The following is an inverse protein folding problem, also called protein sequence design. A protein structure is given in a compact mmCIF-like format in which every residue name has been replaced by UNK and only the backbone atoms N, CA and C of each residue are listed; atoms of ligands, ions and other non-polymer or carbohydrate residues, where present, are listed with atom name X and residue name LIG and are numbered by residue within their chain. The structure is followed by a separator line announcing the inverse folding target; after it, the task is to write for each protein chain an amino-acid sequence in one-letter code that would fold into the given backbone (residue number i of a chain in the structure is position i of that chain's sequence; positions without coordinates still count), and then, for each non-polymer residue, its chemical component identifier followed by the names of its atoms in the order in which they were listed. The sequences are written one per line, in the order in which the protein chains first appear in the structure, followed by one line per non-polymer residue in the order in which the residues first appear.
data_IF_770063036541
#
_entry.id   IF_770063036541
#
_cell.length_a   1.000
_cell.length_b   1.000
_cell.length_c   1.000
_cell.angle_alpha   90.00
_cell.angle_beta   90.00
_cell.angle_gamma   90.00
#
_symmetry.space_group_name_H-M   'P 1'
#
loop_
_entity.id
_entity.type
_entity.pdbx_description
1 polymer ?
#
# COMPACT_ATOMS: atom_id res chain seq x y z
N UNK A 1 19.77 11.61 7.00
CA UNK A 1 18.49 10.22 6.63
C UNK A 1 18.51 11.61 5.39
N UNK A 2 18.02 10.81 4.25
CA UNK A 2 17.35 11.86 3.06
C UNK A 2 15.90 11.91 3.49
N UNK A 3 15.14 13.28 2.73
CA UNK A 3 13.68 13.48 3.17
C UNK A 3 13.45 12.13 2.07
N UNK A 4 12.18 11.70 2.63
CA UNK A 4 11.10 10.81 2.04
C UNK A 4 9.84 11.26 1.77
N UNK A 5 9.21 11.61 0.78
CA UNK A 5 7.82 11.81 0.49
C UNK A 5 7.25 10.32 -0.07
N UNK A 6 6.28 10.08 1.66
CA UNK A 6 5.59 8.83 1.05
C UNK A 6 4.09 8.98 0.68
N UNK A 7 4.21 8.64 -0.44
CA UNK A 7 2.93 9.40 -1.76
C UNK A 7 1.98 7.72 -1.64
N UNK A 8 0.79 7.90 -1.68
CA UNK A 8 -0.15 7.19 -1.58
C UNK A 8 -1.82 7.43 -1.97
N UNK A 9 -2.35 6.20 -2.76
CA UNK A 9 -3.66 6.34 -3.23
C UNK A 9 -4.22 6.11 -1.66
N UNK A 10 -5.58 6.74 -1.80
CA UNK A 10 -6.39 6.90 -0.20
C UNK A 10 -8.29 7.03 -0.28
N UNK A 11 -8.78 6.05 -0.35
CA UNK A 11 -10.12 5.80 0.01
C UNK A 11 -10.88 5.89 0.95
N UNK A 12 -11.22 4.97 1.90
CA UNK A 12 -12.24 5.32 3.31
C UNK A 12 -11.47 4.23 4.66
N UNK A 13 -10.30 3.73 4.36
CA UNK A 13 -9.55 3.29 5.71
C UNK A 13 -8.93 3.78 6.78
N UNK A 14 -9.65 4.58 6.84
CA UNK A 14 -9.29 5.64 8.21
C UNK A 14 -8.67 5.26 9.48
N UNK A 15 -8.98 3.87 10.05
CA UNK A 15 -7.92 3.13 10.68
C UNK A 15 -7.00 2.84 10.12
N UNK A 16 -6.85 2.65 8.87
CA UNK A 16 -5.32 2.18 8.33
C UNK A 16 -4.45 3.49 8.20
N UNK A 17 -5.15 4.29 7.44
CA UNK A 17 -4.43 5.70 7.08
C UNK A 17 -4.16 6.25 8.71
N UNK A 18 -4.42 6.17 10.08
CA UNK A 18 -4.20 6.75 11.16
C UNK A 18 -3.04 5.55 11.60
N UNK A 19 -3.22 4.30 11.83
CA UNK A 19 -2.27 3.47 11.44
C UNK A 19 -0.61 3.69 10.71
N UNK A 20 -0.99 3.99 9.57
CA UNK A 20 -0.06 4.54 8.68
C UNK A 20 0.88 5.52 8.86
N UNK A 21 0.14 6.37 9.18
CA UNK A 21 0.94 8.27 9.52
C UNK A 21 1.18 8.43 11.10
N UNK A 22 0.79 7.52 12.26
CA UNK A 22 1.51 6.98 13.28
C UNK A 22 2.91 6.39 13.20
N UNK A 23 2.80 5.06 12.63
CA UNK A 23 4.16 4.12 11.94
C UNK A 23 5.01 4.77 11.18
N UNK A 24 4.36 5.57 10.63
CA UNK A 24 5.71 6.81 9.09
C UNK A 24 6.44 8.09 10.29
N UNK A 25 4.85 8.55 10.57
CA UNK A 25 5.17 9.98 10.86
C UNK A 25 6.65 10.43 11.58
N UNK A 26 7.76 9.37 12.33
CA UNK A 26 9.06 9.50 12.63
C UNK A 26 9.80 9.07 11.56
N UNK A 27 9.65 8.36 10.29
CA UNK A 27 10.90 8.30 9.27
C UNK A 27 10.31 9.09 7.63
N UNK A 28 9.28 9.31 7.87
CA UNK A 28 9.17 10.36 6.15
C UNK A 28 9.44 11.85 6.81
N UNK A 29 9.07 12.52 5.82
CA UNK A 29 9.27 14.38 5.42
C UNK A 29 7.76 15.24 5.26
N UNK A 30 7.02 14.03 4.30
CA UNK A 30 6.05 14.93 3.94
C UNK A 30 5.16 13.39 3.33
N UNK A 31 3.86 13.40 3.88
CA UNK A 31 2.96 12.17 3.36
C UNK A 31 2.40 13.37 2.26
N UNK A 32 2.06 12.16 1.25
CA UNK A 32 1.23 12.90 -0.21
C UNK A 32 0.57 11.73 -0.17
N UNK A 33 -0.84 11.90 0.06
CA UNK A 33 -2.34 11.61 0.32
C UNK A 33 -3.31 12.27 -0.63
N UNK A 34 -2.89 11.46 -1.85
CA UNK A 34 -3.94 11.45 -3.43
C UNK A 34 -5.54 10.69 -2.83
N UNK A 35 -6.85 11.63 -2.71
CA UNK A 35 -7.92 11.19 -2.32
C UNK A 35 -8.93 11.73 -3.86
N UNK A 36 -9.70 10.83 -4.51
CA UNK A 36 -10.61 11.10 -5.34
C UNK A 36 -12.15 11.46 -5.07
N UNK A 37 -12.92 12.19 -5.73
CA UNK A 37 -14.16 12.49 -5.34
C UNK A 37 -14.79 11.26 -5.73
N UNK A 38 -14.69 10.40 -6.71
CA UNK A 38 -14.93 8.85 -7.58
C UNK A 38 -14.46 7.41 -7.65
N UNK A 39 -15.36 6.50 -6.94
CA UNK A 39 -14.49 4.81 -7.10
C UNK A 39 -13.81 4.89 -8.29
N UNK A 40 -12.80 3.77 -8.29
CA UNK A 40 -12.11 3.35 -9.45
C UNK A 40 -13.57 3.07 -10.45
N UNK A 41 -14.29 2.00 -10.15
CA UNK A 41 -15.72 1.70 -11.05
C UNK A 41 -16.37 3.03 -11.30
N UNK A 42 -15.81 4.49 -10.70
CA UNK A 42 -16.53 5.75 -12.08
C UNK A 42 -17.75 5.99 -11.12
N UNK A 43 -18.14 5.58 -10.05
CA UNK A 43 -19.14 6.42 -9.02
C UNK A 43 -18.35 7.25 -8.32
N UNK A 44 -19.70 8.72 -8.32
CA UNK A 44 -18.98 9.70 -7.11
C UNK A 44 -19.01 8.94 -5.66
N UNK A 45 -18.15 9.92 -4.52
CA UNK A 45 -17.70 9.23 -3.81
C UNK A 45 -17.33 10.53 -2.51
N UNK A 46 -18.02 10.67 -1.23
CA UNK A 46 -17.19 11.52 -0.67
C UNK A 46 -16.01 11.54 -0.34
N UNK A 47 -15.25 12.64 -0.03
CA UNK A 47 -13.72 12.85 0.11
C UNK A 47 -14.05 12.89 1.76
N UNK A 48 -13.59 11.11 2.37
CA UNK A 48 -13.44 10.89 3.18
C UNK A 48 -12.19 11.23 4.27
N UNK A 49 -11.45 11.82 4.14
CA UNK A 49 -9.96 11.84 4.55
C UNK A 49 -10.48 13.89 4.62
N UNK A 50 -10.93 14.24 3.49
CA UNK A 50 -11.33 16.13 4.48
C UNK A 50 -12.76 15.62 5.02
N UNK A 51 -13.91 15.13 5.24
CA UNK A 51 -15.07 14.96 5.81
C UNK A 51 -13.71 14.68 7.36
N UNK A 52 -12.94 14.07 7.41
CA UNK A 52 -12.62 13.18 8.79
C UNK A 52 -11.11 13.84 9.04
N UNK A 53 -10.94 15.37 8.40
CA UNK A 53 -9.11 16.26 8.87
C UNK A 53 -9.27 16.40 10.21
N UNK A 54 -10.33 16.34 11.35
CA UNK A 54 -10.20 16.84 12.39
C UNK A 54 -9.45 15.68 13.29
N UNK A 55 -9.66 14.24 12.80
CA UNK A 55 -8.80 13.08 13.40
C UNK A 55 -7.37 12.94 12.93
N UNK A 56 -6.69 13.78 12.33
CA UNK A 56 -5.54 13.29 11.61
C UNK A 56 -4.75 14.85 12.18
N UNK A 57 -5.37 15.81 13.14
CA UNK A 57 -4.72 17.01 13.21
C UNK A 57 -3.25 16.74 13.66
N UNK A 58 -3.01 15.53 14.45
CA UNK A 58 -1.46 15.23 15.01
C UNK A 58 -0.20 15.76 13.54
N UNK A 59 -0.92 15.34 12.53
CA UNK A 59 -0.60 15.25 11.09
C UNK A 59 -0.80 16.20 10.19
N UNK A 60 -1.35 16.67 10.43
CA UNK A 60 -2.25 17.59 8.86
C UNK A 60 -0.85 18.64 8.43
N UNK A 61 0.25 19.13 9.49
CA UNK A 61 1.44 19.69 8.96
C UNK A 61 2.15 19.17 8.21
N UNK A 62 2.21 17.67 8.22
CA UNK A 62 2.90 16.77 7.31
C UNK A 62 2.51 15.94 6.25
N UNK A 63 0.92 16.10 5.52
CA UNK A 63 0.40 16.08 5.01
C UNK A 63 -0.03 16.62 3.98
N UNK A 64 0.79 16.49 2.39
CA UNK A 64 0.18 17.54 0.94
C UNK A 64 -0.94 16.52 0.50
N UNK A 65 -2.38 17.11 0.63
CA UNK A 65 -3.41 16.25 0.72
C UNK A 65 -3.71 16.85 -1.12
N UNK A 66 -3.78 15.84 -1.51
CA UNK A 66 -3.68 15.88 -3.28
C UNK A 66 -5.84 15.69 -3.52
N UNK A 67 -6.20 16.26 -4.14
CA UNK A 67 -7.88 15.92 -4.10
C UNK A 67 -7.66 15.90 -6.22
N UNK A 68 -8.45 14.99 -6.62
CA UNK A 68 -8.45 14.49 -7.41
C UNK A 68 -9.84 14.49 -7.88
N UNK A 69 -10.49 15.80 -9.25
CA UNK A 69 -11.47 15.69 -9.29
C UNK A 69 -11.51 15.98 -10.68
N UNK A 70 -10.66 15.65 -11.53
CA UNK A 70 -10.73 15.34 -12.77
C UNK A 70 -10.46 13.97 -13.31
N UNK A 71 -10.73 13.18 -12.76
CA UNK A 71 -10.75 11.38 -12.90
C UNK A 71 -11.33 10.89 -13.95
N UNK A 72 -10.54 10.00 -14.90
CA UNK A 72 -11.33 9.62 -16.32
C UNK A 72 -12.52 9.52 -16.59
N UNK A 73 -13.12 10.07 -16.96
CA UNK A 73 -14.54 9.85 -17.65
C UNK A 73 -14.97 8.81 -18.08
N UNK A 74 -16.38 8.98 -19.04
CA UNK A 74 -16.79 7.15 -19.73
C UNK A 74 -15.34 7.16 -20.59
N UNK A 75 -15.76 5.28 -20.69
CA UNK A 75 -14.80 4.54 -21.53
C UNK A 75 -13.36 3.94 -21.12
N UNK A 76 -13.33 4.99 -19.79
CA UNK A 76 -11.97 5.04 -18.98
C UNK A 76 -12.17 3.63 -18.23
N UNK A 77 -11.25 2.20 -18.21
CA UNK A 77 -11.37 1.40 -17.31
C UNK A 77 -11.14 1.26 -15.75
N UNK A 78 -11.24 0.92 -14.96
CA UNK A 78 -11.01 0.92 -13.90
C UNK A 78 -9.66 1.00 -13.42
N UNK A 79 -8.82 0.43 -13.94
CA UNK A 79 -7.19 0.21 -13.99
C UNK A 79 -6.90 1.83 -14.31
N UNK A 80 -7.22 2.48 -15.71
CA UNK A 80 -6.79 4.01 -15.98
C UNK A 80 -7.31 4.99 -14.67
N UNK A 81 -8.64 4.64 -14.47
CA UNK A 81 -9.29 5.67 -12.85
C UNK A 81 -8.21 5.27 -12.11
N UNK A 82 -6.87 4.48 -11.70
CA UNK A 82 -6.34 3.61 -10.58
C UNK A 82 -5.37 4.52 -10.86
N UNK A 83 -4.44 4.17 -12.38
CA UNK A 83 -3.25 4.28 -12.71
C UNK A 83 -3.27 6.44 -12.57
N UNK A 84 -4.06 6.83 -13.28
CA UNK A 84 -4.57 8.14 -12.84
C UNK A 84 -4.44 8.64 -11.58
N UNK A 85 -5.28 8.39 -10.72
CA UNK A 85 -5.48 9.01 -8.93
C UNK A 85 -3.60 8.46 -8.62
N UNK A 86 -3.09 7.49 -8.82
CA UNK A 86 -1.84 7.25 -8.54
C UNK A 86 -0.52 8.00 -8.67
N UNK A 87 -0.96 8.12 -10.38
CA UNK A 87 -0.08 9.39 -11.02
C UNK A 87 -0.19 10.52 -10.32
N UNK A 88 -1.54 11.34 -9.70
CA UNK A 88 -1.90 12.55 -9.38
C UNK A 88 -0.79 12.40 -8.09
N UNK A 89 -0.10 11.25 -7.40
CA UNK A 89 1.26 11.75 -6.24
C UNK A 89 2.03 12.71 -6.49
N UNK A 90 2.40 12.69 -7.95
CA UNK A 90 3.40 13.94 -8.59
C UNK A 90 2.89 15.47 -8.66
N UNK A 91 1.37 15.40 -8.36
CA UNK A 91 0.70 16.58 -7.93
C UNK A 91 1.07 17.24 -6.10
N UNK A 92 1.71 16.45 -5.61
CA UNK A 92 1.75 17.08 -3.98
C UNK A 92 3.79 16.59 -4.29
N UNK A 93 4.11 16.71 -4.94
CA UNK A 93 5.55 16.66 -5.16
C UNK A 93 6.52 18.16 -5.16
N UNK A 94 5.67 19.44 -5.09
CA UNK A 94 6.36 20.58 -5.22
C UNK A 94 7.35 20.76 -4.41
N UNK A 95 7.57 20.05 -3.05
CA UNK A 95 8.58 20.71 -2.07
C UNK A 95 9.84 19.53 -2.55
N UNK A 96 9.59 18.88 -2.75
CA UNK A 96 10.69 17.22 -3.43
C UNK A 96 11.66 17.88 -4.32
N UNK A 97 13.19 17.70 -3.93
CA UNK A 97 14.29 18.05 -4.55
C UNK A 97 14.47 16.65 -5.50
N UNK A 98 15.39 16.81 -6.51
CA UNK A 98 15.67 16.27 -7.05
C UNK A 98 16.36 14.47 -6.66
N UNK A 99 17.07 14.77 -5.85
CA UNK A 99 17.86 13.64 -4.99
C UNK A 99 16.97 12.94 -3.21
N UNK A 100 16.41 13.86 -3.28
CA UNK A 100 14.73 13.15 -2.16
C UNK A 100 14.67 12.00 -2.55
N UNK A 101 13.89 11.22 -1.78
CA UNK A 101 13.15 9.79 -2.32
C UNK A 101 11.81 9.83 -2.33
N UNK A 102 11.29 9.17 -2.95
CA UNK A 102 9.64 8.89 -3.23
C UNK A 102 8.97 7.52 -2.87
N UNK A 103 8.04 7.21 -2.04
CA UNK A 103 7.89 6.07 -1.68
C UNK A 103 6.31 6.19 -2.52
N UNK A 104 6.17 5.02 -3.51
CA UNK A 104 4.90 4.65 -3.86
C UNK A 104 4.32 3.43 -3.18
N UNK A 105 3.13 3.88 -2.73
CA UNK A 105 2.31 2.68 -2.39
C UNK A 105 0.65 2.98 -2.47
N UNK A 106 0.12 2.09 -1.70
CA UNK A 106 -1.34 2.35 -1.57
C UNK A 106 -1.76 2.49 -0.13
N UNK A 107 -2.62 2.64 0.12
CA UNK A 107 -2.84 2.96 1.77
C UNK A 107 -2.44 1.70 2.88
N UNK A 108 -2.95 0.28 2.68
CA UNK A 108 -2.81 -0.73 3.25
C UNK A 108 -1.26 -1.23 3.60
N UNK A 109 -0.71 -0.59 2.41
CA UNK A 109 0.73 -1.13 2.19
C UNK A 109 1.88 -0.38 2.99
N UNK A 110 2.03 -0.33 4.12
CA UNK A 110 3.06 0.41 5.03
C UNK A 110 4.12 -0.23 4.93
N UNK A 111 5.53 0.29 4.58
CA UNK A 111 6.78 -0.28 4.76
C UNK A 111 7.31 -0.39 6.67
N UNK A 112 7.91 -1.45 6.75
CA UNK A 112 8.18 -1.31 8.44
C UNK A 112 9.38 -0.07 8.49
N UNK A 113 9.25 0.81 9.53
CA UNK A 113 10.18 1.93 9.47
C UNK A 113 11.45 1.83 9.79
N UNK A 114 11.42 0.62 10.09
CA UNK A 114 13.60 0.34 9.88
C UNK A 114 13.90 0.02 8.68
N UNK A 115 13.09 -0.32 7.94
CA UNK A 115 13.34 -0.99 6.90
C UNK A 115 13.31 0.88 5.73
N UNK A 116 12.37 1.48 6.17
CA UNK A 116 12.13 2.38 5.26
C UNK A 116 13.47 3.65 5.54
N UNK A 117 13.30 3.46 6.89
CA UNK A 117 15.05 4.18 7.66
C UNK A 117 16.54 3.94 6.77
N UNK A 118 16.78 2.86 7.11
CA UNK A 118 17.90 1.79 6.26
C UNK A 118 18.63 2.30 4.93
N UNK A 119 16.81 2.65 4.16
CA UNK A 119 16.82 2.71 2.79
C UNK A 119 17.26 4.24 2.38
N UNK A 120 16.58 4.93 3.19
CA UNK A 120 16.82 6.25 3.20
C UNK A 120 18.13 7.15 3.53
N UNK A 121 19.03 6.44 4.92
CA UNK A 121 20.03 6.56 4.98
C UNK A 121 21.38 6.26 3.96
N UNK A 122 21.45 5.22 3.26
CA UNK A 122 21.59 4.47 2.17
C UNK A 122 22.06 5.69 1.29
N UNK A 123 23.38 6.34 1.09
CA UNK A 123 23.76 6.97 0.14
C UNK A 123 23.57 6.41 -1.12
N UNK A 124 23.62 5.31 -1.91
CA UNK A 124 23.33 4.79 -3.09
C UNK A 124 21.59 4.81 -3.88
N UNK A 125 20.62 4.72 -2.38
CA UNK A 125 19.58 4.51 -2.52
C UNK A 125 18.57 5.93 -3.98
N UNK A 126 19.89 6.93 -4.33
CA UNK A 126 19.14 7.67 -5.31
C UNK A 126 19.46 7.13 -6.69
N UNK A 127 20.20 5.97 -7.01
CA UNK A 127 20.49 5.26 -7.91
C UNK A 127 20.14 4.10 -7.97
N UNK A 128 19.04 3.88 -7.08
CA UNK A 128 18.39 2.32 -6.98
C UNK A 128 16.56 2.78 -6.94
N UNK A 129 16.21 1.64 -7.36
CA UNK A 129 14.42 1.00 -7.18
C UNK A 129 14.56 0.34 -6.20
N UNK A 130 13.90 0.43 -5.07
CA UNK A 130 13.51 -0.44 -4.03
C UNK A 130 12.25 -0.92 -4.15
N UNK A 131 12.08 -1.96 -4.07
CA UNK A 131 11.24 -2.77 -3.26
C UNK A 131 10.61 -3.47 -2.05
N UNK A 132 9.70 -2.65 -1.24
CA UNK A 132 9.40 -3.26 0.11
C UNK A 132 8.80 -4.54 -0.15
N UNK A 133 8.81 -5.90 -0.15
CA UNK A 133 8.13 -7.16 0.15
C UNK A 133 6.99 -7.22 1.46
N UNK A 134 6.05 -6.91 1.14
CA UNK A 134 4.59 -7.28 2.31
C UNK A 134 4.58 -8.51 2.42
N UNK A 135 4.14 -8.29 3.49
CA UNK A 135 3.32 -9.47 4.39
C UNK A 135 1.94 -9.27 4.15
N UNK A 136 1.36 -10.36 4.04
CA UNK A 136 -0.38 -10.15 4.13
C UNK A 136 -1.25 -10.54 4.97
N UNK A 137 -1.96 -9.58 5.57
CA UNK A 137 -2.46 -9.56 6.71
C UNK A 137 -4.27 -9.28 6.71
N UNK A 138 -5.13 -10.34 6.54
CA UNK A 138 -6.58 -10.75 5.94
C UNK A 138 -7.86 -10.17 7.11
N UNK A 139 -8.42 -9.41 7.14
CA UNK A 139 -9.33 -9.68 7.90
C UNK A 139 -9.36 -8.58 9.14
N UNK A 140 -7.95 -9.08 9.90
CA UNK A 140 -7.71 -8.41 11.50
C UNK A 140 -5.95 -7.80 11.44
N UNK A 141 -5.81 -7.20 12.10
CA UNK A 141 -4.46 -6.80 12.18
C UNK A 141 -3.65 -7.98 12.24
N UNK A 142 -3.60 -8.86 13.05
CA UNK A 142 -3.04 -9.97 13.96
C UNK A 142 -3.15 -11.15 13.05
N UNK A 143 -4.06 -11.35 12.28
CA UNK A 143 -4.30 -12.20 11.53
C UNK A 143 -3.33 -12.33 9.70
N UNK A 144 -2.50 -13.27 9.86
CA UNK A 144 -1.30 -13.25 8.92
C UNK A 144 -1.88 -14.45 7.87
N UNK A 145 -1.65 -14.66 6.75
CA UNK A 145 -1.67 -15.78 5.57
C UNK A 145 -0.29 -16.24 6.01
N UNK A 146 -0.63 -18.04 5.81
CA UNK A 146 0.17 -18.94 5.91
C UNK A 146 0.08 -20.26 4.98
N UNK A 147 1.59 -20.59 4.57
CA UNK A 147 2.99 -20.15 4.35
C UNK A 147 2.61 -18.25 4.11
N UNK A 148 3.21 -17.76 5.00
CA UNK A 148 3.49 -16.14 4.25
C UNK A 148 3.68 -15.35 3.38
N UNK A 149 2.34 -15.62 2.71
CA UNK A 149 2.34 -15.16 1.28
C UNK A 149 2.96 -13.67 1.17
N UNK A 150 4.00 -13.19 0.12
CA UNK A 150 4.86 -12.80 -0.18
C UNK A 150 4.71 -11.79 -1.34
N UNK A 151 4.40 -10.74 -1.84
CA UNK A 151 4.24 -10.61 -3.05
C UNK A 151 4.80 -9.70 -3.28
N UNK A 152 5.78 -9.49 -4.90
CA UNK A 152 6.10 -8.38 -5.29
C UNK A 152 5.49 -7.10 -5.41
N UNK A 153 4.46 -7.11 -5.37
CA UNK A 153 3.50 -6.09 -5.43
C UNK A 153 3.37 -5.38 -3.98
N UNK A 154 3.76 -3.91 -3.82
CA UNK A 154 3.85 -3.75 -2.75
C UNK A 154 4.88 -2.23 -2.85
N UNK A 155 4.97 -1.60 -1.42
CA UNK A 155 5.24 0.11 -1.97
C UNK A 155 6.95 0.20 -2.66
N UNK A 156 7.26 0.84 -3.33
CA UNK A 156 8.20 0.98 -4.14
C UNK A 156 9.38 2.40 -3.40
N UNK A 157 10.18 2.63 -3.30
CA UNK A 157 11.11 3.67 -3.21
C UNK A 157 11.79 3.99 -4.27
N UNK A 158 12.23 5.24 -4.99
CA UNK A 158 12.80 5.62 -5.75
C UNK A 158 13.36 7.23 -6.03
N UNK A 159 14.42 7.97 -6.21
CA UNK A 159 14.82 9.40 -6.51
C UNK A 159 13.62 9.74 -7.05
N UNK A 160 13.21 11.15 -6.88
CA UNK A 160 12.12 12.21 -6.98
C UNK A 160 12.46 12.75 -8.45
N UNK A 161 14.07 12.53 -9.04
CA UNK A 161 14.27 12.81 -10.40
C UNK A 161 14.38 11.59 -11.27
N UNK A 162 14.08 10.67 -10.84
CA UNK A 162 13.80 9.55 -11.56
C UNK A 162 12.12 9.15 -11.80
N UNK A 163 11.42 9.25 -10.81
CA UNK A 163 9.95 9.30 -10.99
C UNK A 163 9.46 9.98 -11.77
N UNK A 164 8.76 9.65 -13.14
CA UNK A 164 8.02 10.15 -14.52
C UNK A 164 6.86 9.87 -14.38
N UNK A 165 6.41 8.64 -13.53
CA UNK A 165 5.36 7.97 -13.26
C UNK A 165 5.23 7.25 -12.03
N UNK A 166 4.65 7.44 -10.98
CA UNK A 166 4.10 6.32 -9.86
C UNK A 166 3.19 5.17 -10.11
N UNK A 167 2.81 5.13 -11.81
CA UNK A 167 2.08 4.01 -11.80
C UNK A 167 2.94 3.13 -12.46
N UNK A 168 4.05 3.70 -13.18
CA UNK A 168 5.20 2.95 -13.72
C UNK A 168 6.19 2.67 -12.97
N UNK A 169 6.03 3.07 -11.64
CA UNK A 169 7.07 2.51 -10.74
C UNK A 169 6.28 1.13 -9.66
N UNK A 170 5.14 1.80 -9.39
CA UNK A 170 3.89 0.48 -8.62
C UNK A 170 4.11 -0.97 -10.11
N UNK A 171 4.03 -0.08 -11.50
CA UNK A 171 3.94 -2.13 -12.34
C UNK A 171 5.20 -2.37 -12.05
N UNK A 172 6.33 -1.97 -11.99
CA UNK A 172 7.35 -2.60 -12.26
C UNK A 172 7.72 -3.90 -11.59
N UNK A 173 7.96 -4.92 -12.27
CA UNK A 173 8.41 -6.35 -11.32
C UNK A 173 10.17 -6.20 -11.44
N UNK A 174 10.12 -6.70 -10.14
CA UNK A 174 11.93 -6.85 -9.53
C UNK A 174 12.38 -7.70 -9.86
N UNK A 175 11.24 -9.07 -10.14
CA UNK A 175 11.87 -10.06 -10.66
C UNK A 175 11.38 -10.68 -12.26
N UNK A 176 12.10 -11.24 -12.83
CA UNK A 176 11.75 -11.74 -14.60
C UNK A 176 10.57 -12.90 -14.39
N UNK A 177 11.59 -13.41 -13.85
CA UNK A 177 10.13 -15.29 -13.65
C UNK A 177 11.02 -15.72 -12.12
N UNK A 178 10.09 -16.48 -11.27
CA UNK A 178 10.10 -17.01 -9.78
C UNK A 178 11.70 -17.86 -9.87
N UNK A 179 11.88 -18.42 -11.18
CA UNK A 179 12.94 -19.26 -11.06
C UNK A 179 14.18 -19.02 -11.84
N UNK A 180 14.32 -17.66 -11.99
CA UNK A 180 15.05 -16.76 -13.03
C UNK A 180 16.24 -15.71 -12.20
N UNK A 181 16.96 -16.39 -11.42
CA UNK A 181 17.60 -15.64 -10.24
C UNK A 181 19.36 -15.74 -10.84
N UNK A 182 19.68 -16.02 -12.28
CA UNK A 182 20.94 -16.40 -12.58
C UNK A 182 21.22 -14.86 -13.41
N UNK A 183 22.41 -15.02 -14.18
CA UNK A 183 23.24 -13.59 -14.65
C UNK A 183 22.01 -12.83 -15.61
N UNK A 184 21.44 -13.93 -16.61
CA UNK A 184 20.60 -13.30 -17.68
C UNK A 184 19.38 -12.73 -17.09
N UNK A 185 18.63 -13.16 -16.01
CA UNK A 185 17.21 -12.00 -15.06
C UNK A 185 17.50 -11.34 -14.51
N UNK A 186 19.08 -10.80 -13.79
CA UNK A 186 19.77 -9.75 -13.70
C UNK A 186 19.53 -8.46 -15.27
N UNK A 187 20.36 -8.79 -15.63
CA UNK A 187 20.40 -8.21 -16.92
C UNK A 187 19.04 -7.99 -17.90
N UNK A 188 18.29 -9.02 -17.86
CA UNK A 188 16.95 -8.30 -18.22
C UNK A 188 16.35 -7.33 -17.69
N UNK A 189 16.27 -7.20 -16.03
CA UNK A 189 15.73 -6.39 -14.95
C UNK A 189 16.09 -5.21 -15.42
N UNK A 190 17.93 -5.50 -15.43
CA UNK A 190 18.57 -4.21 -15.56
C UNK A 190 18.52 -3.22 -16.79
N UNK A 191 17.98 -3.90 -17.82
CA UNK A 191 17.47 -3.08 -18.79
C UNK A 191 16.10 -3.07 -19.31
N UNK A 192 14.98 -3.48 -18.55
CA UNK A 192 13.54 -3.23 -17.92
C UNK A 192 13.67 -1.78 -17.07
N UNK A 193 14.88 -1.50 -16.37
CA UNK A 193 14.80 -0.81 -15.50
C UNK A 193 15.28 0.62 -16.28
N UNK A 194 16.58 0.21 -16.95
CA UNK A 194 17.00 1.44 -18.02
C UNK A 194 16.04 1.58 -18.87
N UNK A 195 15.04 1.11 -19.93
CA UNK A 195 13.96 1.18 -20.42
C UNK A 195 12.69 2.00 -19.56
N UNK A 196 12.35 1.93 -18.49
CA UNK A 196 11.35 2.55 -17.85
C UNK A 196 11.50 3.80 -16.71
N UNK A 197 12.66 3.88 -16.32
CA UNK A 197 13.15 5.25 -15.51
C UNK A 197 14.74 6.19 -15.93
N UNK A 198 14.69 5.35 -17.18
CA UNK A 198 16.26 6.34 -17.98
C UNK A 198 17.11 6.24 -17.62
N UNK A 199 17.77 5.29 -16.63
CA UNK A 199 19.00 5.27 -15.81
C UNK A 199 19.19 3.87 -15.92
N UNK A 200 20.54 2.97 -15.66
CA UNK A 200 20.93 1.89 -14.91
C UNK A 200 20.68 2.11 -13.71
N UNK A 201 19.64 1.56 -12.41
CA UNK A 201 19.63 1.76 -11.35
C UNK A 201 19.94 0.27 -11.10
N UNK A 202 19.80 0.19 -9.70
CA UNK A 202 19.80 -0.97 -8.90
C UNK A 202 18.74 -1.37 -8.29
N UNK A 203 18.49 -2.97 -8.59
CA UNK A 203 17.09 -3.17 -8.11
C UNK A 203 17.27 -4.02 -6.87
N UNK A 204 16.65 -3.70 -5.47
CA UNK A 204 16.48 -4.15 -4.24
C UNK A 204 15.41 -4.32 -4.09
N UNK A 205 15.84 -5.56 -3.44
CA UNK A 205 14.16 -6.04 -2.70
C UNK A 205 14.53 -6.21 -1.17
N UNK A 206 13.76 -5.44 -0.05
CA UNK A 206 13.65 -5.48 1.30
C UNK A 206 12.96 -6.52 1.62
N UNK A 207 13.34 -7.84 2.15
CA UNK A 207 12.37 -8.90 2.18
C UNK A 207 11.33 -8.65 3.35
N UNK A 208 10.33 -9.25 3.74
CA UNK A 208 9.37 -8.52 4.83
C UNK A 208 9.38 -7.48 5.35
N UNK A 209 9.98 -6.66 4.03
CA UNK A 209 9.61 -4.85 4.20
C UNK A 209 8.67 -4.13 4.58
N UNK A 210 7.59 -4.53 4.31
CA UNK A 210 6.37 -4.23 4.62
C UNK A 210 4.95 -4.73 5.46
N UNK A 211 4.04 -4.71 5.74
CA UNK A 211 2.45 -4.78 5.90
C UNK A 211 2.04 -4.29 4.94
N UNK A 212 0.90 -5.16 4.51
CA UNK A 212 -0.15 -5.03 4.18
C UNK A 212 -1.70 -5.49 4.54
N UNK A 213 -2.28 -4.74 5.05
CA UNK A 213 -3.31 -4.66 5.67
C UNK A 213 -4.40 -4.47 4.86
N UNK A 214 -5.63 -5.60 4.27
CA UNK A 214 -6.58 -5.29 3.50
C UNK A 214 -7.85 -6.11 4.12
N UNK A 215 -8.74 -5.51 3.74
CA UNK A 215 -10.16 -6.25 4.19
C UNK A 215 -10.66 -6.09 5.46
N UNK A 216 -10.04 -4.90 5.80
CA UNK A 216 -10.50 -4.69 7.82
C UNK A 216 -11.84 -4.45 7.85
N UNK A 217 -12.54 -4.54 9.31
CA UNK A 217 -13.76 -3.67 9.44
C UNK A 217 -14.95 -4.34 9.06
N UNK A 218 -14.79 -5.72 8.67
CA UNK A 218 -15.88 -6.75 8.64
C UNK A 218 -16.63 -6.89 7.28
N UNK A 219 -17.53 -7.81 7.26
CA UNK A 219 -17.87 -8.19 6.21
C UNK A 219 -18.70 -7.09 5.15
N UNK A 220 -19.12 -5.64 5.41
CA UNK A 220 -19.56 -4.89 4.81
C UNK A 220 -18.60 -3.93 4.64
N UNK A 221 -17.77 -3.65 5.51
CA UNK A 221 -16.42 -3.12 4.99
C UNK A 221 -15.59 -3.23 3.33
N UNK A 222 -15.54 -5.30 3.26
CA UNK A 222 -15.32 -6.06 2.60
C UNK A 222 -16.00 -5.83 1.67
N UNK A 223 -17.34 -6.11 1.39
CA UNK A 223 -17.90 -5.83 0.58
C UNK A 223 -18.00 -4.40 -0.37
N UNK A 224 -18.28 -3.17 0.58
CA UNK A 224 -17.59 -2.30 -0.19
C UNK A 224 -16.27 -2.01 -0.44
N UNK A 225 -15.07 -2.44 -0.17
CA UNK A 225 -13.88 -2.38 -1.07
C UNK A 225 -13.98 -3.12 -2.32
N UNK A 226 -14.37 -4.71 -1.74
CA UNK A 226 -14.43 -5.16 -3.54
C UNK A 226 -15.47 -4.22 -4.21
N UNK A 227 -16.86 -3.85 -3.99
CA UNK A 227 -17.51 -3.02 -5.59
C UNK A 227 -16.80 -1.36 -5.72
N UNK A 228 -15.82 -1.47 -5.23
CA UNK A 228 -14.80 -0.20 -5.32
C UNK A 228 -13.55 -0.09 -6.32
N UNK A 229 -13.09 -1.28 -6.08
CA UNK A 229 -11.26 -1.54 -6.26
C UNK A 229 -11.60 -2.23 -7.84
N UNK A 230 -10.28 -1.92 -8.32
CA UNK A 230 -9.97 -1.99 -10.00
C UNK A 230 -10.13 -3.88 -10.42
N UNK A 231 -9.89 -4.42 -9.32
CA UNK A 231 -10.12 -5.46 -9.46
C UNK A 231 -11.48 -6.38 -10.20
N UNK A 232 -12.03 -5.75 -10.64
CA UNK A 232 -13.62 -6.11 -11.15
C UNK A 232 -13.53 -7.75 -11.83
N UNK A 233 -13.22 -7.87 -12.51
CA UNK A 233 -12.45 -9.22 -12.49
C UNK A 233 -12.98 -10.26 -11.49
N UNK A 234 -12.40 -10.20 -10.43
CA UNK A 234 -12.24 -11.47 -8.91
C UNK A 234 -14.02 -11.04 -8.41
N UNK A 235 -14.73 -9.82 -9.26
CA UNK A 235 -16.01 -9.91 -8.39
C UNK A 235 -16.81 -11.32 -8.81
N UNK A 236 -17.59 -11.83 -7.65
CA UNK A 236 -18.12 -13.17 -8.08
C UNK A 236 -19.60 -12.77 -7.18
N UNK A 237 -20.57 -13.07 -7.33
CA UNK A 237 -21.70 -13.29 -6.88
C UNK A 237 -21.45 -13.59 -5.05
N UNK A 238 -20.87 -14.26 -4.89
CA UNK A 238 -20.82 -14.95 -3.47
C UNK A 238 -19.85 -13.92 -2.52
N UNK A 239 -18.81 -12.99 -3.52
CA UNK A 239 -18.06 -12.06 -2.67
C UNK A 239 -18.99 -10.79 -2.76
N UNK A 240 -20.31 -10.92 -2.84
CA UNK A 240 -21.16 -9.47 -2.47
C UNK A 240 -22.58 -10.18 -1.61
N UNK A 241 -21.83 -11.44 -1.31
CA UNK A 241 -23.07 -12.23 -0.01
C UNK A 241 -22.43 -11.53 1.06
N UNK A 242 -23.29 -11.00 2.04
CA UNK A 242 -22.64 -10.96 3.98
C UNK A 242 -22.67 -12.22 4.49
N UNK A 243 -23.17 -12.99 4.02
CA UNK A 243 -23.63 -14.32 5.03
C UNK A 243 -22.22 -15.15 4.65
N UNK A 244 -22.21 -14.99 3.19
CA UNK A 244 -20.90 -15.88 3.21
C UNK A 244 -19.81 -14.98 3.42
N UNK A 245 -19.46 -14.04 3.47
CA UNK A 245 -18.60 -12.69 4.07
C UNK A 245 -18.08 -13.17 5.22
N UNK A 246 -19.30 -13.35 6.11
CA UNK A 246 -19.20 -13.53 7.87
C UNK A 246 -19.10 -14.60 7.90
N UNK A 247 -19.39 -15.91 7.03
CA UNK A 247 -18.30 -17.57 7.17
C UNK A 247 -17.36 -17.49 7.17
N UNK A 248 -16.75 -16.07 6.22
CA UNK A 248 -15.10 -16.75 6.15
C UNK A 248 -14.62 -15.91 7.16
N UNK A 249 -15.23 -14.78 7.68
CA UNK A 249 -14.84 -13.70 8.52
C UNK A 249 -14.46 -15.06 10.08
N UNK A 250 -15.61 -15.48 10.18
CA UNK A 250 -15.80 -16.36 11.80
C UNK A 250 -14.96 -17.63 11.32
N UNK A 251 -14.69 -18.24 10.39
CA UNK A 251 -13.80 -19.50 9.91
C UNK A 251 -12.52 -19.40 9.60
N UNK A 252 -11.81 -17.70 9.31
CA UNK A 252 -10.53 -17.30 9.26
C UNK A 252 -10.22 -18.13 7.95
N UNK A 253 -11.15 -18.18 6.89
CA UNK A 253 -10.96 -18.69 5.34
C UNK A 253 -10.34 -17.21 4.77
N UNK A 254 -9.74 -17.64 3.76
CA UNK A 254 -9.08 -16.66 2.42
C UNK A 254 -10.61 -16.88 1.52
N UNK A 255 -10.88 -15.66 1.35
CA UNK A 255 -12.64 -15.23 0.39
C UNK A 255 -11.70 -15.87 -0.82
N UNK A 256 -11.18 -15.37 -1.46
CA UNK A 256 -11.17 -15.93 -2.92
C UNK A 256 -10.61 -17.72 -3.45
N UNK A 257 -10.85 -17.46 -4.49
CA UNK A 257 -10.24 -18.88 -5.14
C UNK A 257 -8.91 -19.11 -4.82
N UNK A 258 -8.96 -20.72 -4.12
CA UNK A 258 -8.27 -21.27 -3.85
C UNK A 258 -7.58 -21.28 -2.33
N UNK A 259 -6.86 -22.48 -2.06
CA UNK A 259 -6.68 -21.80 -0.16
C UNK A 259 -5.17 -21.24 0.08
N UNK A 260 -5.62 -20.86 0.73
CA UNK A 260 -4.66 -20.11 1.75
C UNK A 260 -4.73 -19.99 3.32
N UNK A 261 -3.97 -20.45 4.04
CA UNK A 261 -3.87 -20.90 5.39
C UNK A 261 -4.07 -19.65 5.83
N UNK A 262 -4.51 -19.19 6.59
CA UNK A 262 -4.38 -17.66 7.68
C UNK A 262 -4.19 -18.41 9.10
N UNK A 263 -3.11 -17.66 9.53
CA UNK A 263 -2.53 -17.98 11.40
C UNK A 263 -2.44 -16.81 11.99
N UNK A 264 -3.39 -16.47 13.23
CA UNK A 264 -3.06 -15.37 14.25
C UNK A 264 -1.08 -15.29 14.47
N UNK A 265 -1.34 -13.76 14.39
CA UNK A 265 0.41 -13.94 14.57
C UNK A 265 0.47 -13.68 16.75
N UNK A 266 0.81 -14.78 17.04
CA UNK A 266 0.69 -14.25 18.62
C UNK A 266 2.41 -13.58 18.97
N UNK A 267 3.41 -13.69 17.95
CA UNK A 267 4.64 -12.99 18.28
C UNK A 267 4.13 -11.69 18.18
N UNK A 268 4.01 -10.26 18.92
CA UNK A 268 3.43 -9.39 18.66
C UNK A 268 4.56 -7.80 18.75
N UNK A 269 5.96 -8.81 18.51
CA UNK A 269 7.04 -7.97 17.42
C UNK A 269 7.12 -8.06 16.50
N UNK A 270 6.29 -8.79 15.60
CA UNK A 270 6.24 -8.61 14.31
C UNK A 270 5.03 -7.85 13.86
N UNK A 271 4.13 -7.04 14.74
CA UNK A 271 3.48 -6.02 14.31
C UNK A 271 4.04 -4.70 14.81
N UNK A 272 3.29 -3.24 14.16
CA UNK A 272 3.34 -2.32 13.91
C UNK A 272 3.67 -1.62 15.31
N UNK A 273 4.50 -0.70 15.56
CA UNK A 273 4.57 -0.26 17.09
C UNK A 273 3.27 0.48 17.92
N UNK A 274 2.99 0.90 16.37
CA UNK A 274 1.67 1.88 16.88
C UNK A 274 0.80 0.56 17.37
N UNK A 275 0.69 -0.54 17.09
CA UNK A 275 -0.88 -1.74 17.50
C UNK A 275 -0.06 -2.22 18.71
N UNK A 276 1.46 -2.04 19.32
CA UNK A 276 1.93 -2.88 20.65
C UNK A 276 1.75 -1.78 21.66
N UNK A 277 2.11 -0.61 21.17
CA UNK A 277 2.36 0.31 22.16
C UNK A 277 1.13 0.86 22.73
N UNK A 278 0.17 0.95 22.14
CA UNK A 278 -1.75 1.01 22.37
C UNK A 278 -2.40 0.17 21.19
N UNK A 279 -2.60 -0.13 21.78
CA UNK A 279 -3.67 -1.61 21.15
C UNK A 279 -5.28 -1.30 21.62
N UNK A 280 -5.39 -0.20 22.22
CA UNK A 280 -6.83 0.00 22.69
C UNK A 280 -7.60 0.16 21.59
N UNK A 281 -7.57 2.06 20.99
CA UNK A 281 -8.22 2.03 19.78
C UNK A 281 -8.42 1.30 18.39
N UNK A 282 -7.52 -0.03 18.54
CA UNK A 282 -7.54 -1.20 17.56
C UNK A 282 -8.36 -2.32 17.74
N UNK A 283 -8.75 -2.49 19.02
CA UNK A 283 -9.03 -3.99 19.68
C UNK A 283 -10.41 -4.61 18.90
N UNK A 284 -11.17 -3.47 17.95
CA UNK A 284 -12.16 -4.00 17.10
C UNK A 284 -11.28 -4.69 16.23
N UNK A 285 -10.07 -4.40 15.19
CA UNK A 285 -9.75 -4.78 14.50
C UNK A 285 -8.49 -5.89 15.01
N UNK A 286 -8.68 -6.47 15.80
CA UNK A 286 -7.97 -7.96 16.23
C UNK A 286 -8.60 -9.26 15.99
N UNK A 287 -8.39 -10.88 16.27
CA UNK A 287 -8.92 -11.41 16.01
C UNK A 287 -9.88 -11.66 17.57
N UNK A 288 -11.07 -11.84 17.44
CA UNK A 288 -11.86 -12.31 18.64
C UNK A 288 -10.93 -13.33 19.52
N UNK A 289 -11.05 -13.79 20.59
CA UNK A 289 -10.13 -14.45 21.48
C UNK A 289 -8.99 -14.44 21.23
N UNK A 290 -7.80 -13.93 20.65
CA UNK A 290 -6.81 -13.88 20.67
C UNK A 290 -6.26 -12.92 21.64
N UNK A 291 -5.96 -13.24 22.91
CA UNK A 291 -5.41 -12.24 24.04
C UNK A 291 -4.23 -11.57 23.07
N UNK A 292 -4.93 -10.25 23.72
CA UNK A 292 -4.24 -9.10 23.75
C UNK A 292 -3.35 -8.75 24.84
#
# INVERSE_FOLDING_TARGET
MRPVFDGFTFFNELDVLELRLRELAPVVHRFVLVEADRTFTGHPKPLHFSDNKARFAPFLDKIEHVVVRDMPGEGASAWDREAFQRNAILRGLGAARPDDLVLVGDVDEIPKPEALRRAAEDPTSVAAVTTFEPEFFLYFLNLRTDPVYTSLIGPRLIARRRLASPEVLRRFKPVWRKKSSGALGRLVVALRIRAKFGAFLDNRIVRRGAWHFTFLGGAEAIRRKLLSYSHTEVLRDELLDLDYLETMLKQRRFIFEGEMGLAVVEDWSQLPRTLRDDPGPWRAHFVPDAEA
#
